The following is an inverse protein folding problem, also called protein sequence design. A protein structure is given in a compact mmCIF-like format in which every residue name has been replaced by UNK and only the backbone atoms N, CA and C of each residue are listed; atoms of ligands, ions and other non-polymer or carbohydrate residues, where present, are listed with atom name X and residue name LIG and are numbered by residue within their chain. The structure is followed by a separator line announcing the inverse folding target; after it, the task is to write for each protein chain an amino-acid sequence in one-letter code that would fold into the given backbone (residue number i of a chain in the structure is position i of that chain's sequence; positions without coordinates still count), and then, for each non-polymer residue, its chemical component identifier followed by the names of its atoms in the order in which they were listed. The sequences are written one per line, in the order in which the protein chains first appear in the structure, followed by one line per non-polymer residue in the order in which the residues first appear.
data_IF_425495519449
#
_entry.id   IF_425495519449
#
_cell.length_a   1.000
_cell.length_b   1.000
_cell.length_c   1.000
_cell.angle_alpha   90.00
_cell.angle_beta   90.00
_cell.angle_gamma   90.00
#
_symmetry.space_group_name_H-M   'P 1'
#
loop_
_entity.id
_entity.type
_entity.pdbx_description
1 polymer ?
#
# COMPACT_ATOMS: atom_id res chain seq x y z
N UNK A 1 -17.30 -32.62 -13.58
CA UNK A 1 -16.41 -31.55 -14.54
C UNK A 1 -15.33 -31.34 -15.00
N UNK A 2 -14.81 -30.48 -15.91
CA UNK A 2 -13.31 -30.92 -16.51
C UNK A 2 -13.08 -29.18 -15.21
N UNK A 3 -11.68 -30.25 -14.77
CA UNK A 3 -10.62 -29.31 -13.71
C UNK A 3 -10.48 -27.83 -14.64
N UNK A 4 -10.68 -26.35 -14.28
CA UNK A 4 -10.75 -25.21 -15.22
C UNK A 4 -8.83 -25.10 -15.76
N UNK A 5 -8.67 -24.28 -16.59
CA UNK A 5 -7.27 -24.33 -17.18
C UNK A 5 -6.52 -23.53 -15.93
N UNK A 6 -5.18 -23.67 -16.26
CA UNK A 6 -4.45 -22.53 -15.39
C UNK A 6 -4.72 -20.92 -15.43
N UNK A 7 -4.96 -20.80 -16.57
CA UNK A 7 -5.68 -18.96 -16.48
C UNK A 7 -6.33 -18.99 -16.01
N UNK A 8 -7.33 -20.19 -15.72
CA UNK A 8 -9.23 -19.98 -14.88
C UNK A 8 -8.51 -19.80 -13.98
N UNK A 9 -7.96 -20.92 -13.12
CA UNK A 9 -7.48 -21.25 -11.92
C UNK A 9 -7.18 -19.90 -11.16
N UNK A 10 -5.78 -19.33 -11.63
CA UNK A 10 -5.19 -18.38 -11.56
C UNK A 10 -6.34 -16.97 -11.41
N UNK A 11 -7.14 -16.89 -11.92
CA UNK A 11 -8.04 -15.93 -11.80
C UNK A 11 -8.97 -16.10 -10.90
N UNK A 12 -9.47 -17.30 -10.91
CA UNK A 12 -10.56 -17.34 -9.88
C UNK A 12 -10.21 -17.40 -8.75
N UNK A 13 -8.75 -18.03 -8.55
CA UNK A 13 -8.22 -18.06 -7.21
C UNK A 13 -8.30 -16.48 -6.61
N UNK A 14 -7.18 -15.50 -7.52
CA UNK A 14 -7.22 -14.33 -7.13
C UNK A 14 -8.50 -13.77 -7.04
N UNK A 15 -9.16 -13.70 -7.51
CA UNK A 15 -10.60 -13.34 -7.66
C UNK A 15 -11.46 -13.43 -6.05
N UNK A 16 -11.34 -14.85 -5.57
CA UNK A 16 -11.88 -15.49 -4.30
C UNK A 16 -11.12 -14.60 -3.06
N UNK A 17 -10.03 -13.62 -3.48
CA UNK A 17 -9.61 -12.75 -2.43
C UNK A 17 -9.92 -11.67 -1.92
N UNK A 18 -10.90 -11.32 -3.23
CA UNK A 18 -11.51 -9.99 -2.89
C UNK A 18 -11.45 -9.07 -4.42
N UNK A 19 -10.56 -9.50 -5.36
CA UNK A 19 -10.18 -8.73 -6.50
C UNK A 19 -11.38 -8.71 -7.33
N UNK A 20 -11.88 -7.66 -8.68
CA UNK A 20 -12.94 -8.10 -9.54
C UNK A 20 -12.41 -7.19 -10.13
N UNK A 21 -10.75 -6.97 -10.39
CA UNK A 21 -10.10 -6.06 -11.48
C UNK A 21 -9.22 -6.95 -12.12
N UNK A 22 -9.22 -6.98 -13.21
CA UNK A 22 -7.93 -7.04 -14.00
C UNK A 22 -7.00 -6.15 -14.42
N UNK A 23 -6.55 -5.14 -14.39
CA UNK A 23 -5.28 -4.31 -15.03
C UNK A 23 -4.53 -4.63 -16.28
N UNK A 24 -4.48 -4.08 -17.46
CA UNK A 24 -3.26 -4.26 -18.57
C UNK A 24 -3.58 -4.04 -19.76
N UNK A 25 -2.64 -4.60 -20.69
CA UNK A 25 -2.57 -4.40 -22.06
C UNK A 25 -2.97 -5.70 -22.78
N UNK A 26 -3.79 -5.86 -23.86
CA UNK A 26 -4.10 -7.19 -24.42
C UNK A 26 -2.71 -7.08 -25.00
N UNK A 27 -1.89 -8.71 -25.02
CA UNK A 27 -1.04 -9.08 -25.82
C UNK A 27 -0.99 -10.44 -26.18
N UNK A 28 -0.48 -10.85 -27.17
CA UNK A 28 -0.83 -12.03 -27.66
C UNK A 28 -0.34 -13.33 -26.92
N UNK A 29 0.98 -13.24 -26.05
CA UNK A 29 1.26 -14.07 -25.25
C UNK A 29 0.25 -14.37 -23.83
N UNK A 30 -0.66 -13.31 -23.62
CA UNK A 30 -1.00 -13.10 -22.79
C UNK A 30 -2.36 -13.53 -23.13
N UNK A 31 -2.84 -13.96 -24.28
CA UNK A 31 -4.36 -14.07 -24.46
C UNK A 31 -4.81 -15.12 -23.14
N UNK A 32 -4.32 -16.26 -23.02
CA UNK A 32 -5.26 -16.86 -22.12
C UNK A 32 -5.03 -16.45 -21.19
N UNK A 33 -5.04 -15.48 -20.63
CA UNK A 33 -5.71 -14.78 -19.14
C UNK A 33 -6.04 -13.65 -19.83
N UNK A 34 -6.09 -12.58 -20.91
CA UNK A 34 -6.77 -11.76 -21.01
C UNK A 34 -8.41 -12.63 -21.58
N UNK A 35 -8.68 -13.93 -22.03
CA UNK A 35 -9.72 -14.63 -22.16
C UNK A 35 -10.42 -15.04 -21.00
N UNK A 36 -9.72 -15.40 -20.35
CA UNK A 36 -9.85 -16.48 -19.09
C UNK A 36 -10.78 -15.00 -18.01
N UNK A 37 -10.28 -13.96 -18.20
CA UNK A 37 -11.09 -12.76 -17.26
C UNK A 37 -12.69 -12.06 -18.09
N UNK A 38 -12.40 -12.53 -19.33
CA UNK A 38 -12.95 -12.35 -19.81
C UNK A 38 -14.61 -13.18 -19.52
N UNK A 39 -14.47 -14.27 -19.07
CA UNK A 39 -15.27 -15.57 -18.48
C UNK A 39 -15.84 -15.54 -17.61
N UNK A 40 -14.78 -15.03 -16.54
CA UNK A 40 -15.15 -15.12 -15.32
C UNK A 40 -15.83 -14.21 -14.78
N UNK A 41 -17.41 -14.70 -13.96
CA UNK A 41 -18.70 -13.77 -13.87
C UNK A 41 -17.40 -12.75 -12.04
N UNK A 42 -18.13 -12.10 -12.38
CA UNK A 42 -17.52 -10.99 -11.07
C UNK A 42 -16.32 -10.14 -11.66
N UNK A 43 -15.33 -10.48 -12.62
CA UNK A 43 -13.94 -10.08 -13.16
C UNK A 43 -13.97 -9.17 -13.87
N UNK A 44 -13.83 -8.11 -14.35
CA UNK A 44 -13.63 -7.33 -15.38
C UNK A 44 -12.31 -6.53 -15.80
N UNK A 45 -12.02 -6.64 -17.47
CA UNK A 45 -10.65 -6.80 -17.65
C UNK A 45 -10.79 -4.59 -17.97
N UNK A 46 -9.96 -4.43 -17.09
CA UNK A 46 -10.21 -2.76 -17.30
C UNK A 46 -8.99 -2.29 -18.36
N UNK A 47 -9.10 -2.21 -19.42
CA UNK A 47 -7.82 -1.57 -20.80
C UNK A 47 -7.26 -0.40 -19.72
N UNK A 48 -6.08 -0.09 -20.28
CA UNK A 48 -4.85 1.00 -20.04
C UNK A 48 -4.36 1.94 -21.19
N UNK A 49 -4.10 3.01 -21.54
CA UNK A 49 -3.21 3.57 -22.72
C UNK A 49 -1.79 2.44 -22.61
N UNK A 50 -1.29 2.10 -21.93
CA UNK A 50 -0.03 1.06 -21.94
C UNK A 50 -0.24 0.45 -20.45
N UNK A 51 0.87 0.16 -20.57
CA UNK A 51 1.36 -0.84 -19.02
C UNK A 51 1.86 -0.38 -17.91
N UNK A 52 2.43 0.55 -17.95
CA UNK A 52 2.88 1.87 -17.13
C UNK A 52 1.44 2.18 -16.31
N UNK A 53 0.75 2.79 -17.11
CA UNK A 53 -0.41 2.93 -17.12
C UNK A 53 -1.22 1.85 -16.14
N UNK A 54 -1.56 1.10 -16.77
CA UNK A 54 -1.94 -0.64 -15.90
C UNK A 54 -1.42 -0.87 -14.56
N UNK A 55 -0.25 -0.60 -14.53
CA UNK A 55 1.00 -0.63 -13.27
C UNK A 55 0.33 0.07 -12.22
N UNK A 56 -0.19 1.46 -12.83
CA UNK A 56 -0.33 2.35 -11.92
C UNK A 56 -1.59 2.35 -11.33
N UNK A 57 -2.80 2.04 -12.12
CA UNK A 57 -4.19 1.72 -11.88
C UNK A 57 -4.40 0.39 -10.79
N UNK A 58 -3.09 -0.16 -11.31
CA UNK A 58 -3.47 -1.85 -10.13
C UNK A 58 -2.66 -1.21 -9.33
N UNK A 59 -1.76 -0.21 -8.81
CA UNK A 59 -1.42 -0.05 -7.40
C UNK A 59 -2.14 1.18 -7.07
N UNK A 60 -3.34 2.32 -7.80
CA UNK A 60 -4.59 2.72 -6.87
C UNK A 60 -5.23 1.71 -5.95
N UNK A 61 -5.82 0.89 -7.27
CA UNK A 61 -6.83 -0.24 -7.09
C UNK A 61 -6.10 -1.40 -5.43
N UNK A 62 -5.37 -1.44 -5.33
CA UNK A 62 -4.27 -2.26 -4.46
C UNK A 62 -4.26 -1.55 -3.01
N UNK A 63 -4.21 -0.36 -3.40
CA UNK A 63 -4.53 0.62 -2.01
C UNK A 63 -6.02 0.59 -1.35
N UNK A 64 -7.17 0.85 -1.90
CA UNK A 64 -8.26 1.06 -1.57
C UNK A 64 -8.51 -0.75 -1.13
N UNK A 65 -8.84 -1.72 -2.13
CA UNK A 65 -8.60 -3.42 -1.90
C UNK A 65 -7.80 -4.06 -1.53
N UNK A 66 -6.86 -3.63 -0.93
CA UNK A 66 -6.03 -4.65 -0.62
C UNK A 66 -5.20 -5.41 -0.88
N UNK A 67 -5.10 -5.52 -2.63
CA UNK A 67 -4.22 -6.53 -3.87
C UNK A 67 -5.15 -6.07 -5.12
N UNK A 68 -4.28 -6.21 -6.01
CA UNK A 68 -5.01 -6.45 -7.39
C UNK A 68 -3.99 -6.96 -8.57
N UNK A 69 -4.46 -7.10 -9.55
CA UNK A 69 -4.23 -8.32 -10.89
C UNK A 69 -3.73 -7.31 -11.94
N UNK A 70 -2.41 -7.39 -12.51
CA UNK A 70 -2.08 -6.88 -13.85
C UNK A 70 -1.28 -7.81 -14.77
N UNK A 71 -2.04 -7.94 -15.60
CA UNK A 71 -1.60 -8.82 -16.69
C UNK A 71 -1.04 -8.08 -17.98
N UNK A 72 0.21 -8.28 -18.32
CA UNK A 72 0.87 -7.82 -19.83
C UNK A 72 2.02 -9.29 -20.29
N UNK A 73 2.08 -8.80 -21.43
CA UNK A 73 3.00 -9.28 -22.47
C UNK A 73 4.22 -9.88 -21.83
N UNK A 74 4.95 -10.64 -21.98
CA UNK A 74 6.85 -10.52 -21.83
C UNK A 74 7.38 -9.65 -23.04
N UNK A 75 8.97 -9.04 -22.14
CA UNK A 75 9.51 -8.44 -22.95
C UNK A 75 8.77 -6.68 -22.66
N UNK A 76 8.21 -6.87 -23.55
CA UNK A 76 8.04 -4.87 -24.34
C UNK A 76 6.84 -4.73 -22.61
N UNK A 77 5.91 -5.68 -22.76
CA UNK A 77 4.96 -5.26 -21.81
C UNK A 77 5.32 -5.12 -20.59
N UNK A 78 5.95 -6.53 -19.73
CA UNK A 78 6.66 -6.42 -18.16
C UNK A 78 7.39 -5.15 -18.09
N UNK A 79 8.58 -4.93 -19.28
CA UNK A 79 9.31 -4.49 -18.73
C UNK A 79 8.66 -2.86 -18.67
N UNK A 80 7.69 -2.07 -19.65
CA UNK A 80 6.88 -1.13 -19.49
C UNK A 80 6.15 -1.05 -18.16
N UNK A 81 5.63 -1.88 -17.75
CA UNK A 81 4.69 -2.05 -16.25
C UNK A 81 6.09 -1.59 -15.33
N UNK A 82 7.09 -2.13 -15.31
CA UNK A 82 8.01 -2.16 -14.05
C UNK A 82 8.03 -1.18 -13.14
N UNK A 83 8.14 0.07 -13.96
CA UNK A 83 8.45 0.56 -13.15
C UNK A 83 7.26 1.37 -12.01
N UNK A 84 6.09 0.72 -12.32
CA UNK A 84 4.57 0.97 -11.81
C UNK A 84 4.85 -0.45 -10.29
N UNK A 85 5.28 -1.50 -11.12
CA UNK A 85 5.21 -2.70 -10.13
C UNK A 85 6.64 -2.47 -8.79
N UNK A 86 7.48 -1.81 -9.35
CA UNK A 86 8.62 -1.33 -8.18
C UNK A 86 8.11 -0.42 -7.50
N UNK A 87 6.81 0.81 -8.10
CA UNK A 87 6.24 1.63 -6.91
C UNK A 87 5.92 0.65 -5.91
N UNK A 88 4.43 -0.35 -6.43
CA UNK A 88 3.74 -0.58 -5.45
C UNK A 88 4.59 -1.94 -4.55
N UNK A 89 6.04 -2.13 -4.77
CA UNK A 89 6.32 -3.00 -3.63
C UNK A 89 7.55 -1.54 -3.06
N UNK A 90 7.40 -0.53 -3.39
CA UNK A 90 7.97 0.58 -2.09
C UNK A 90 7.16 1.17 -1.30
N UNK A 91 5.68 1.42 -2.04
CA UNK A 91 4.55 1.45 -0.93
C UNK A 91 4.19 0.13 -0.36
N UNK A 92 4.52 -0.62 -0.21
CA UNK A 92 3.98 -2.21 0.14
C UNK A 92 2.55 -2.51 -0.41
N UNK A 93 2.20 -2.77 -1.30
CA UNK A 93 0.93 -3.16 -2.08
C UNK A 93 1.17 -4.05 -2.62
N UNK A 94 0.30 -5.51 -2.57
CA UNK A 94 0.47 -6.85 -3.30
C UNK A 94 -0.17 -6.74 -4.57
N UNK A 95 0.11 -6.63 -5.77
CA UNK A 95 -0.08 -6.51 -7.15
C UNK A 95 0.71 -7.84 -7.46
N UNK A 96 -0.41 -8.52 -7.80
CA UNK A 96 -0.03 -9.99 -9.07
C UNK A 96 0.16 -9.68 -10.67
N UNK A 97 1.54 -9.53 -10.82
CA UNK A 97 1.50 -8.83 -11.63
C UNK A 97 1.91 -10.75 -12.96
N UNK A 98 0.70 -10.88 -13.40
CA UNK A 98 0.92 -12.25 -14.21
C UNK A 98 1.30 -11.60 -15.63
N UNK A 99 2.33 -12.43 -16.17
CA UNK A 99 3.01 -12.13 -17.86
C UNK A 99 3.03 -13.44 -18.44
N UNK A 100 2.09 -13.22 -19.53
CA UNK A 100 2.03 -14.06 -20.79
C UNK A 100 3.34 -14.70 -21.54
N UNK A 101 3.74 -15.92 -21.60
CA UNK A 101 5.08 -15.79 -22.44
C UNK A 101 5.09 -16.97 -23.11
N UNK A 102 5.73 -16.74 -24.27
CA UNK A 102 5.71 -18.04 -25.53
C UNK A 102 5.81 -19.57 -24.90
N UNK A 103 5.37 -20.42 -25.26
CA UNK A 103 5.17 -21.61 -25.07
C UNK A 103 6.87 -22.43 -24.55
N UNK A 104 6.92 -23.54 -24.08
CA UNK A 104 7.98 -24.07 -23.54
C UNK A 104 8.65 -24.71 -24.26
N UNK A 105 8.16 -24.82 -25.67
CA UNK A 105 9.00 -26.01 -26.81
C UNK A 105 9.63 -24.62 -27.57
N UNK A 106 8.96 -23.50 -27.94
CA UNK A 106 9.73 -22.28 -28.21
C UNK A 106 11.00 -21.65 -27.43
N UNK A 107 10.79 -21.72 -26.41
CA UNK A 107 11.61 -21.21 -25.26
C UNK A 107 12.91 -22.54 -25.56
N UNK A 108 12.45 -23.68 -24.82
CA UNK A 108 13.77 -24.77 -25.53
C UNK A 108 14.31 -24.98 -26.77
N UNK A 109 13.87 -24.62 -27.76
CA UNK A 109 13.95 -24.31 -29.13
C UNK A 109 15.16 -23.51 -29.61
N UNK A 110 15.12 -22.52 -28.61
CA UNK A 110 15.32 -20.99 -28.65
C UNK A 110 15.38 -20.34 -30.11
N UNK A 111 14.15 -20.09 -30.38
CA UNK A 111 13.49 -20.02 -31.46
C UNK A 111 13.70 -18.53 -31.25
N UNK A 112 13.74 -17.40 -32.59
CA UNK A 112 13.33 -15.95 -32.07
C UNK A 112 11.62 -15.93 -32.02
N UNK A 113 11.81 -15.18 -31.73
CA UNK A 113 10.09 -14.84 -31.19
C UNK A 113 10.10 -12.90 -31.58
N UNK A 114 8.80 -12.06 -31.97
CA UNK A 114 8.77 -11.14 -31.50
C UNK A 114 8.90 -10.70 -29.73
N UNK A 115 8.97 -9.33 -29.14
CA UNK A 115 9.21 -9.02 -28.02
C UNK A 115 10.70 -9.75 -27.01
N UNK A 116 11.65 -9.86 -28.06
CA UNK A 116 12.44 -10.41 -27.33
C UNK A 116 13.64 -10.33 -28.35
N UNK A 117 14.56 -9.90 -27.85
CA UNK A 117 16.04 -8.73 -27.92
C UNK A 117 17.07 -9.55 -29.27
N UNK A 118 16.73 -10.56 -30.04
CA UNK A 118 16.79 -11.62 -30.47
C UNK A 118 18.07 -12.49 -30.61
N UNK A 119 18.60 -12.31 -29.05
CA UNK A 119 19.52 -13.18 -28.77
C UNK A 119 19.02 -14.78 -27.94
N UNK A 120 17.63 -14.87 -28.43
CA UNK A 120 16.92 -16.24 -27.60
C UNK A 120 16.84 -16.25 -26.46
N UNK A 121 17.23 -15.48 -25.29
CA UNK A 121 17.01 -15.73 -23.87
C UNK A 121 15.81 -15.56 -23.58
N UNK A 122 15.10 -16.30 -23.31
CA UNK A 122 13.67 -15.85 -22.15
C UNK A 122 13.46 -15.57 -21.24
N UNK A 123 14.59 -16.19 -20.29
CA UNK A 123 14.88 -15.77 -18.61
C UNK A 123 15.08 -14.15 -18.44
N UNK A 124 15.60 -13.59 -19.28
CA UNK A 124 16.87 -12.49 -18.88
C UNK A 124 15.17 -11.52 -18.32
N UNK A 125 14.20 -11.19 -18.88
CA UNK A 125 12.80 -10.82 -18.28
C UNK A 125 12.24 -11.07 -17.25
N UNK A 126 12.32 -12.51 -16.74
CA UNK A 126 12.04 -13.11 -15.67
C UNK A 126 12.73 -12.64 -14.72
N UNK A 127 14.45 -12.71 -14.91
CA UNK A 127 15.25 -12.06 -13.97
C UNK A 127 15.11 -10.58 -13.54
N UNK A 128 14.79 -9.67 -14.78
CA UNK A 128 14.76 -8.50 -14.15
C UNK A 128 13.52 -7.90 -13.12
N UNK A 129 12.12 -8.67 -13.81
CA UNK A 129 10.81 -8.38 -13.49
C UNK A 129 10.71 -9.16 -11.67
N UNK A 130 11.03 -10.25 -11.76
CA UNK A 130 11.16 -10.84 -10.08
C UNK A 130 12.04 -10.31 -9.44
N UNK A 131 12.74 -9.31 -9.76
CA UNK A 131 13.33 -8.82 -8.28
C UNK A 131 12.62 -7.53 -8.55
N UNK A 132 11.93 -7.01 -9.02
CA UNK A 132 10.66 -6.19 -8.38
C UNK A 132 9.89 -6.53 -7.59
N UNK A 133 9.66 -7.95 -7.17
CA UNK A 133 8.88 -8.88 -6.53
C UNK A 133 9.28 -9.22 -5.43
N UNK A 134 8.43 -10.05 -4.04
CA UNK A 134 9.06 -10.44 -3.53
C UNK A 134 8.88 -11.97 -3.61
N UNK A 135 7.80 -12.39 -4.60
CA UNK A 135 8.09 -13.70 -5.28
C UNK A 135 7.60 -13.85 -6.17
N UNK A 136 8.34 -14.84 -6.81
CA UNK A 136 8.04 -15.16 -8.40
C UNK A 136 7.82 -16.89 -8.45
N UNK A 137 6.53 -17.07 -9.10
CA UNK A 137 6.91 -18.64 -10.14
C UNK A 137 6.91 -18.64 -11.29
N UNK A 138 7.20 -19.93 -12.06
CA UNK A 138 6.20 -20.04 -13.54
C UNK A 138 5.33 -21.19 -13.01
N UNK A 139 4.08 -20.93 -13.96
CA UNK A 139 2.67 -21.85 -13.85
C UNK A 139 2.99 -22.96 -14.51
N UNK A 140 2.19 -23.91 -14.47
CA UNK A 140 2.14 -24.91 -15.12
C UNK A 140 0.94 -25.89 -14.39
N UNK A 141 0.51 -27.09 -15.66
CA UNK A 141 -0.60 -27.26 -14.94
C UNK A 141 -0.08 -28.65 -13.75
N UNK A 142 0.83 -29.05 -13.43
CA UNK A 142 1.33 -29.64 -12.74
C UNK A 142 1.41 -29.36 -11.00
N UNK A 143 1.79 -27.42 -11.27
CA UNK A 143 2.57 -27.02 -10.13
C UNK A 143 1.61 -25.74 -9.72
N UNK A 144 0.62 -25.33 -10.50
CA UNK A 144 -0.13 -24.24 -10.05
C UNK A 144 -0.98 -23.99 -9.09
N UNK A 145 -1.47 -25.40 -8.58
CA UNK A 145 -2.24 -24.78 -7.54
C UNK A 145 -1.63 -25.07 -6.18
N UNK A 146 -0.20 -25.37 -5.75
CA UNK A 146 0.45 -24.99 -5.33
C UNK A 146 1.35 -23.81 -5.14
N UNK A 147 1.81 -23.71 -6.20
CA UNK A 147 2.61 -22.73 -6.08
C UNK A 147 2.07 -21.29 -5.87
N UNK A 148 0.70 -20.90 -6.82
CA UNK A 148 -0.16 -19.74 -6.83
C UNK A 148 -0.70 -19.71 -4.77
N UNK A 149 -1.01 -21.18 -4.23
CA UNK A 149 -1.20 -20.98 -2.79
C UNK A 149 -0.08 -20.27 -1.95
N UNK A 150 1.45 -20.60 -2.54
CA UNK A 150 2.20 -20.25 -2.07
C UNK A 150 2.97 -18.46 -2.33
N UNK A 151 2.69 -18.36 -3.43
CA UNK A 151 2.49 -17.03 -4.10
C UNK A 151 2.01 -16.10 -3.66
N UNK A 152 0.55 -16.45 -3.33
CA UNK A 152 -0.29 -15.47 -2.42
C UNK A 152 -0.18 -15.25 -0.98
N UNK A 153 0.08 -16.75 -0.74
CA UNK A 153 0.37 -16.24 0.53
C UNK A 153 1.83 -15.28 0.98
N UNK A 154 2.59 -15.71 0.27
CA UNK A 154 4.10 -14.43 0.45
C UNK A 154 3.63 -13.43 0.06
N UNK A 155 2.95 -13.01 -0.97
CA UNK A 155 2.46 -11.13 -1.17
C UNK A 155 2.08 -11.05 -0.33
N UNK A 156 0.53 -11.37 0.32
CA UNK A 156 -0.21 -11.12 1.13
C UNK A 156 0.78 -10.93 2.72
N UNK A 157 1.67 -11.94 3.11
CA UNK A 157 2.14 -12.16 4.37
C UNK A 157 3.60 -10.55 4.36
N UNK A 158 3.91 -10.26 3.05
CA UNK A 158 4.78 -9.09 2.78
C UNK A 158 4.13 -7.67 2.44
N UNK A 159 3.19 -7.68 2.09
CA UNK A 159 2.41 -6.50 1.25
C UNK A 159 3.31 -6.03 0.46
N UNK A 160 3.31 -7.17 -0.73
CA UNK A 160 4.46 -6.77 -2.35
C UNK A 160 4.15 -7.53 -3.06
N UNK A 161 4.77 -6.85 -4.43
CA UNK A 161 4.08 -7.47 -5.71
C UNK A 161 4.38 -8.88 -5.66
N UNK A 162 4.00 -9.69 -6.56
CA UNK A 162 4.68 -11.02 -6.81
C UNK A 162 4.01 -11.00 -8.64
N UNK A 163 5.26 -11.94 -8.96
CA UNK A 163 5.27 -12.35 -10.25
C UNK A 163 5.31 -13.75 -10.67
N UNK A 164 4.10 -14.05 -11.26
CA UNK A 164 3.60 -14.95 -12.14
C UNK A 164 4.04 -15.13 -13.61
N UNK A 165 4.37 -16.48 -14.13
CA UNK A 165 4.56 -16.14 -15.54
C UNK A 165 3.66 -17.36 -16.16
N UNK A 166 2.74 -17.68 -16.92
CA UNK A 166 2.02 -18.03 -17.64
C UNK A 166 2.48 -18.40 -19.07
N UNK A 167 2.53 -19.39 -19.85
CA UNK A 167 2.90 -19.60 -20.97
C UNK A 167 1.54 -19.64 -21.79
N UNK A 168 1.59 -19.50 -23.16
CA UNK A 168 0.25 -19.62 -24.11
C UNK A 168 -0.49 -21.14 -24.06
N UNK A 169 0.76 -22.18 -23.79
CA UNK A 169 0.29 -23.16 -24.11
C UNK A 169 -0.43 -23.90 -22.39
N UNK A 170 0.55 -23.41 -21.36
CA UNK A 170 0.17 -23.69 -20.15
C UNK A 170 -0.93 -23.10 -19.83
N UNK A 171 -1.14 -21.85 -20.07
CA UNK A 171 -2.67 -21.20 -19.84
C UNK A 171 -3.81 -21.65 -20.26
N UNK A 172 -3.55 -22.58 -21.59
CA UNK A 172 -5.16 -23.43 -21.83
C UNK A 172 -5.40 -24.51 -21.19
N UNK A 173 -4.47 -25.24 -20.90
CA UNK A 173 -4.15 -26.62 -20.05
C UNK A 173 -5.01 -26.30 -18.87
N UNK A 174 -6.07 -27.81 -18.59
CA UNK A 174 -5.90 -27.79 -17.12
C UNK A 174 -5.52 -27.91 -16.13
N UNK A 175 -5.74 -27.78 -15.56
CA UNK A 175 -4.78 -27.95 -13.79
C UNK A 175 -5.26 -29.07 -13.42
N UNK A 176 -3.92 -30.12 -12.77
CA UNK A 176 -3.50 -31.32 -12.52
C UNK A 176 -3.44 -31.06 -10.92
N UNK A 177 -4.91 -32.24 -10.65
CA UNK A 177 -4.99 -31.96 -8.87
C UNK A 177 -6.16 -31.66 -8.45
N UNK A 178 -6.42 -31.60 -7.29
CA UNK A 178 -7.61 -30.64 -6.82
C UNK A 178 -7.84 -29.50 -6.36
N UNK A 179 -8.56 -28.62 -7.25
CA UNK A 179 -8.54 -27.27 -7.07
C UNK A 179 -8.77 -26.67 -4.80
N UNK A 180 -8.14 -25.87 -4.65
CA UNK A 180 -8.56 -25.38 -3.49
C UNK A 180 -9.31 -24.19 -3.12
N UNK A 181 -10.42 -24.68 -2.49
CA UNK A 181 -11.35 -23.42 -2.10
C UNK A 181 -11.07 -22.17 -1.91
N UNK A 182 -11.72 -21.29 -2.16
CA UNK A 182 -11.23 -19.56 -2.41
C UNK A 182 -11.13 -18.87 -1.10
N UNK A 183 -10.36 -18.72 -0.40
CA UNK A 183 -10.09 -18.42 0.85
C UNK A 183 -10.23 -16.51 0.91
N UNK A 184 -11.08 -15.77 1.27
CA UNK A 184 -11.06 -14.23 1.74
C UNK A 184 -9.72 -13.64 1.57
N UNK A 185 -9.36 -12.53 1.43
CA UNK A 185 -8.26 -11.48 1.49
C UNK A 185 -7.99 -11.65 3.39
N UNK A 186 -8.87 -11.00 4.05
CA UNK A 186 -8.78 -11.24 5.50
C UNK A 186 -8.23 -12.34 6.36
N UNK A 187 -8.72 -13.70 5.71
CA UNK A 187 -8.32 -14.54 6.36
C UNK A 187 -6.78 -15.32 5.85
N UNK A 188 -6.49 -14.98 4.93
CA UNK A 188 -4.88 -15.12 4.63
C UNK A 188 -3.53 -14.23 5.09
N UNK A 189 -4.09 -13.14 5.57
CA UNK A 189 -3.50 -12.10 6.03
C UNK A 189 -3.62 -11.63 7.21
N UNK A 190 -4.76 -12.87 8.24
CA UNK A 190 -4.75 -12.47 9.74
C UNK A 190 -3.19 -13.35 10.33
N UNK A 191 -3.02 -12.36 11.15
CA UNK A 191 -1.74 -13.21 11.75
C UNK A 191 -1.99 -13.05 13.31
N UNK A 192 -1.88 -14.06 14.27
CA UNK A 192 -1.72 -14.36 15.56
C UNK A 192 -0.50 -14.04 16.35
N UNK A 193 -0.70 -13.60 17.49
CA UNK A 193 0.45 -13.15 18.25
C UNK A 193 0.41 -14.46 19.12
N UNK A 194 1.79 -14.25 19.70
CA UNK A 194 2.13 -15.39 20.66
C UNK A 194 1.48 -14.67 21.82
N UNK A 195 0.98 -15.78 22.91
CA UNK A 195 -0.32 -15.01 24.02
C UNK A 195 1.04 -14.07 25.21
N UNK A 196 2.30 -14.74 25.16
CA UNK A 196 3.36 -14.00 25.90
C UNK A 196 4.00 -12.82 25.86
N UNK A 197 4.30 -12.77 24.58
CA UNK A 197 4.94 -11.61 23.60
C UNK A 197 4.26 -10.68 23.92
N UNK A 198 2.87 -10.72 23.34
CA UNK A 198 1.85 -9.97 23.14
C UNK A 198 1.41 -9.20 24.90
N UNK A 199 1.65 -9.78 26.11
CA UNK A 199 0.94 -9.58 27.40
C UNK A 199 2.18 -8.58 27.40
N UNK A 200 3.48 -9.45 27.29
CA UNK A 200 4.90 -8.43 27.59
C UNK A 200 5.21 -7.28 26.83
N UNK A 201 4.43 -7.27 25.65
CA UNK A 201 4.51 -5.68 24.43
C UNK A 201 3.44 -4.76 24.97
N UNK A 202 2.26 -5.50 25.37
CA UNK A 202 1.37 -4.06 25.65
C UNK A 202 1.62 -3.02 27.17
N UNK A 203 1.99 -4.52 27.77
CA UNK A 203 2.74 -3.86 29.68
C UNK A 203 3.62 -2.80 29.28
N UNK A 204 4.85 -3.28 28.37
CA UNK A 204 5.59 -2.31 28.60
C UNK A 204 5.04 -0.96 27.82
N UNK A 205 4.36 -1.24 26.69
CA UNK A 205 3.60 0.67 25.83
C UNK A 205 2.66 1.34 26.98
N UNK A 206 1.72 0.45 27.61
CA UNK A 206 0.91 1.23 28.64
C UNK A 206 2.10 1.78 29.88
N UNK A 207 3.12 1.21 30.42
CA UNK A 207 4.05 1.88 31.36
C UNK A 207 4.48 2.89 30.82
N UNK A 208 5.10 2.91 29.20
CA UNK A 208 5.78 3.70 28.68
C UNK A 208 4.54 5.35 28.63
N UNK A 209 3.50 4.19 28.26
CA UNK A 209 2.13 5.91 27.83
C UNK A 209 2.19 6.53 29.40
N UNK A 210 1.69 5.66 29.79
CA UNK A 210 1.65 6.15 31.61
C UNK A 210 2.67 7.26 32.61
N UNK A 211 3.80 6.96 32.10
CA UNK A 211 4.88 7.47 32.42
C UNK A 211 5.39 8.89 31.63
N UNK A 212 5.10 9.35 30.46
CA UNK A 212 5.64 9.86 29.51
C UNK A 212 4.62 11.29 30.11
N UNK A 213 5.31 12.47 29.94
CA UNK A 213 4.65 13.72 30.37
C UNK A 213 4.24 14.19 28.99
N UNK A 214 4.67 14.40 27.85
CA UNK A 214 4.60 14.99 26.36
C UNK A 214 5.19 14.10 25.47
N UNK A 215 3.88 12.55 25.56
CA UNK A 215 3.85 11.69 24.30
C UNK A 215 2.92 12.50 23.15
N UNK A 216 3.62 12.09 22.04
CA UNK A 216 3.15 12.22 20.54
C UNK A 216 2.84 11.32 19.94
N UNK A 217 1.61 10.88 19.51
CA UNK A 217 1.50 9.30 18.65
C UNK A 217 1.91 9.98 16.74
N UNK A 218 2.47 8.58 16.21
CA UNK A 218 2.46 8.81 14.83
C UNK A 218 1.49 7.64 14.12
N UNK A 219 0.69 7.48 13.38
CA UNK A 219 0.07 6.60 12.74
C UNK A 219 0.69 6.71 11.04
N UNK A 220 1.38 5.45 10.65
CA UNK A 220 1.46 5.89 9.58
C UNK A 220 0.86 4.83 8.11
N UNK A 221 0.66 5.19 7.41
CA UNK A 221 -0.07 3.93 5.92
C UNK A 221 0.03 3.17 5.83
N UNK A 222 1.26 2.69 6.89
CA UNK A 222 1.57 0.86 6.81
C UNK A 222 0.43 0.18 7.79
N UNK A 223 -0.46 1.11 8.20
CA UNK A 223 -1.81 0.59 9.37
C UNK A 223 -2.99 0.26 7.83
N UNK A 224 -2.94 1.20 7.35
CA UNK A 224 -3.87 0.70 6.16
C UNK A 224 -3.66 -0.74 5.23
N UNK A 225 -2.15 -0.30 4.94
CA UNK A 225 -2.05 -2.00 4.40
C UNK A 225 -2.01 -3.11 5.42
N UNK A 226 -2.23 -3.24 6.87
CA UNK A 226 -2.36 -3.93 7.38
C UNK A 226 -3.93 -4.16 7.58
N UNK A 227 -4.73 -3.06 7.41
CA UNK A 227 -5.68 -3.35 7.73
C UNK A 227 -6.17 -2.78 9.24
N UNK A 228 -5.61 -1.41 9.59
CA UNK A 228 -5.71 -1.36 10.97
C UNK A 228 -5.61 -0.23 11.39
N UNK A 229 -6.13 0.42 10.68
CA UNK A 229 -5.92 2.52 10.53
C UNK A 229 -6.92 2.44 11.18
N UNK A 230 -8.36 1.94 11.61
CA UNK A 230 -9.43 1.79 12.36
C UNK A 230 -9.34 1.80 13.44
N UNK A 231 -8.48 0.64 13.85
CA UNK A 231 -8.05 0.61 15.23
C UNK A 231 -7.06 1.56 15.86
N UNK A 232 -5.79 2.00 15.19
CA UNK A 232 -4.99 2.91 15.52
C UNK A 232 -5.83 4.60 16.01
N UNK A 233 -7.06 4.69 15.36
CA UNK A 233 -7.67 5.64 15.18
C UNK A 233 -8.23 5.61 16.44
N UNK A 234 -9.12 4.33 17.10
CA UNK A 234 -9.76 3.84 18.26
C UNK A 234 -8.74 3.99 19.42
N UNK A 235 -7.65 3.03 19.05
CA UNK A 235 -6.55 3.45 20.36
C UNK A 235 -5.99 4.84 20.62
N UNK A 236 -5.78 5.95 19.35
CA UNK A 236 -5.83 7.58 19.66
C UNK A 236 -6.65 8.29 20.59
N UNK A 237 -8.38 8.21 20.09
CA UNK A 237 -9.42 8.54 20.74
C UNK A 237 -9.49 7.77 22.37
N UNK A 238 -9.01 6.65 22.15
CA UNK A 238 -8.74 5.88 23.90
C UNK A 238 -8.43 6.35 25.05
N UNK A 239 -7.09 6.68 24.35
CA UNK A 239 -5.61 6.95 24.84
C UNK A 239 -5.76 8.74 25.25
N UNK A 240 -6.38 9.51 24.26
CA UNK A 240 -6.61 10.72 23.87
C UNK A 240 -5.17 11.61 23.76
N UNK A 241 -4.75 10.88 22.97
CA UNK A 241 -3.15 11.32 22.57
C UNK A 241 -3.51 12.56 21.60
N UNK A 242 -2.02 13.42 21.45
CA UNK A 242 -1.99 13.61 20.37
C UNK A 242 -1.12 13.11 19.18
N UNK A 243 -1.88 13.08 17.97
CA UNK A 243 -1.40 12.23 16.83
C UNK A 243 -0.81 13.40 15.78
N UNK A 244 0.69 13.06 15.34
CA UNK A 244 0.82 13.98 13.90
C UNK A 244 0.65 13.02 12.83
N UNK A 245 0.67 13.37 11.04
CA UNK A 245 0.93 12.78 10.15
C UNK A 245 2.19 13.09 9.69
N UNK A 246 3.04 12.29 8.75
CA UNK A 246 3.51 12.65 8.22
C UNK A 246 3.46 12.93 6.21
N UNK A 247 3.73 13.60 5.64
CA UNK A 247 3.73 13.67 4.17
C UNK A 247 3.32 12.77 3.25
N UNK A 248 3.80 11.20 3.72
CA UNK A 248 3.40 10.08 3.05
C UNK A 248 2.54 9.28 3.88
N UNK A 249 2.19 10.08 4.95
CA UNK A 249 0.79 9.31 5.84
C UNK A 249 -0.67 10.17 5.76
N UNK A 250 -0.07 11.11 5.03
CA UNK A 250 -2.05 12.22 4.60
C UNK A 250 -2.84 11.24 4.25
N UNK A 251 -4.18 11.28 5.01
CA UNK A 251 -5.52 10.66 4.95
C UNK A 251 -5.71 9.71 5.87
N UNK A 252 -4.34 8.72 6.00
CA UNK A 252 -4.59 7.64 6.89
C UNK A 252 -5.24 7.44 8.10
N UNK A 253 -5.25 9.00 8.91
CA UNK A 253 -6.81 9.00 9.70
C UNK A 253 -7.67 10.32 9.37
N UNK A 254 -8.51 10.08 9.82
CA UNK A 254 -9.78 11.44 9.81
C UNK A 254 -8.51 12.28 10.24
N UNK A 255 -8.77 13.60 9.75
CA UNK A 255 -7.80 14.98 10.14
C UNK A 255 -8.65 15.63 10.73
N UNK A 256 -9.76 15.50 10.93
CA UNK A 256 -11.11 16.00 11.55
C UNK A 256 -11.13 15.74 13.57
N UNK A 257 -10.21 14.29 13.44
CA UNK A 257 -10.46 13.84 14.82
C UNK A 257 -9.71 15.04 15.78
N UNK A 258 -9.99 15.30 17.40
CA UNK A 258 -9.61 16.36 17.89
C UNK A 258 -8.08 16.11 18.66
N UNK A 259 -7.92 14.76 18.31
CA UNK A 259 -6.39 14.86 18.67
C UNK A 259 -5.11 14.93 17.61
N UNK A 260 -6.02 15.19 16.48
CA UNK A 260 -5.12 15.47 15.51
C UNK A 260 -4.11 16.79 15.38
N UNK A 261 -2.84 16.66 15.37
CA UNK A 261 -2.59 17.96 15.63
C UNK A 261 -1.91 18.74 14.56
N UNK A 262 -1.26 17.68 13.07
CA UNK A 262 -1.39 18.78 11.95
C UNK A 262 -0.07 17.92 11.19
N UNK A 263 0.49 18.22 10.56
CA UNK A 263 1.82 17.28 9.71
C UNK A 263 2.95 17.78 9.91
N UNK A 264 3.57 16.41 10.25
CA UNK A 264 5.16 17.27 10.66
C UNK A 264 5.90 16.91 9.54
N UNK A 265 6.99 17.88 9.12
CA UNK A 265 7.64 17.53 8.05
C UNK A 265 9.23 18.59 8.70
N UNK A 266 9.63 18.45 9.99
CA UNK A 266 10.55 19.30 10.48
C UNK A 266 10.13 20.69 10.00
N UNK A 267 11.30 21.53 9.57
CA UNK A 267 10.74 23.13 9.30
C UNK A 267 9.81 23.38 8.79
N UNK A 268 9.68 22.21 8.37
CA UNK A 268 7.98 22.26 6.68
C UNK A 268 6.49 22.02 7.29
N UNK A 269 6.41 21.62 8.72
CA UNK A 269 5.42 21.19 9.74
C UNK A 269 4.54 22.29 9.50
N UNK A 270 2.50 21.81 9.13
CA UNK A 270 1.34 22.50 9.09
C UNK A 270 0.68 21.90 10.49
N UNK A 271 -0.05 22.63 11.13
CA UNK A 271 0.89 24.11 11.37
C UNK A 271 2.39 23.88 12.07
N UNK A 272 2.81 25.27 12.03
CA UNK A 272 4.22 25.10 12.36
C UNK A 272 4.87 24.69 14.01
N UNK A 273 3.81 24.97 14.59
CA UNK A 273 3.81 24.56 15.71
C UNK A 273 4.00 23.13 16.10
N UNK A 274 3.92 22.15 15.44
CA UNK A 274 3.65 20.64 15.29
C UNK A 274 5.29 20.58 15.53
N UNK A 275 6.64 21.33 14.92
CA UNK A 275 7.49 20.81 15.33
C UNK A 275 8.26 21.52 16.91
N UNK A 276 7.73 21.68 17.00
CA UNK A 276 8.06 22.40 18.55
C UNK A 276 7.14 21.49 19.49
N UNK A 277 6.08 20.67 19.30
CA UNK A 277 5.60 19.77 19.93
C UNK A 277 6.07 18.26 19.95
N UNK A 278 6.59 18.05 18.80
CA UNK A 278 7.10 16.69 18.27
C UNK A 278 9.03 16.62 18.73
N UNK A 279 9.48 18.34 19.18
CA UNK A 279 11.11 18.38 19.90
C UNK A 279 10.79 18.88 21.40
N UNK A 280 9.44 18.63 21.48
CA UNK A 280 9.83 18.84 23.52
C UNK A 280 8.90 17.09 23.61
N UNK A 281 8.28 16.32 22.57
CA UNK A 281 8.04 15.15 23.02
C UNK A 281 9.32 14.06 23.85
N UNK A 282 8.55 13.59 25.07
CA UNK A 282 9.44 12.90 25.87
C UNK A 282 9.36 11.08 25.68
N UNK A 283 8.15 10.65 24.40
CA UNK A 283 7.61 9.87 23.89
C UNK A 283 7.25 10.10 22.40
N UNK A 284 7.75 9.30 21.47
CA UNK A 284 6.86 8.87 20.51
C UNK A 284 6.44 6.96 20.41
N UNK A 285 5.14 7.40 19.86
CA UNK A 285 4.34 6.04 19.16
C UNK A 285 4.50 6.10 18.05
N UNK A 286 5.16 5.27 17.30
CA UNK A 286 5.41 5.06 15.99
C UNK A 286 4.32 3.70 15.63
N UNK A 287 2.96 4.24 15.15
CA UNK A 287 2.08 3.25 15.09
C UNK A 287 2.01 2.69 13.50
N UNK A 288 2.71 1.24 13.25
CA UNK A 288 2.73 0.97 11.74
C UNK A 288 4.46 1.25 11.16
N UNK A 289 5.18 2.10 11.53
CA UNK A 289 6.22 1.93 11.53
C UNK A 289 6.59 3.83 10.29
N UNK A 290 7.18 4.96 11.25
CA UNK A 290 7.98 5.87 10.48
C UNK A 290 8.87 5.62 9.33
N UNK A 291 8.49 6.34 7.81
CA UNK A 291 9.09 5.98 7.08
C UNK A 291 10.00 7.26 6.77
N UNK A 292 10.79 7.52 7.11
CA UNK A 292 12.38 8.26 6.93
C UNK A 292 12.65 8.83 5.89
N UNK A 293 12.12 9.66 5.15
CA UNK A 293 12.87 10.24 3.61
C UNK A 293 12.95 11.87 3.48
N UNK A 294 13.87 12.19 2.94
CA UNK A 294 13.94 13.63 2.75
C UNK A 294 12.50 14.67 2.28
N UNK A 295 11.46 13.78 1.95
CA UNK A 295 10.34 13.84 1.52
C UNK A 295 9.38 14.61 2.57
N UNK A 296 9.49 13.08 3.59
CA UNK A 296 8.34 12.85 4.43
C UNK A 296 9.28 13.57 6.17
N UNK A 297 10.28 14.24 6.24
CA UNK A 297 10.58 14.50 7.23
C UNK A 297 11.21 16.14 7.09
N UNK A 298 11.31 16.83 5.90
CA UNK A 298 11.60 17.96 5.27
C UNK A 298 12.99 17.89 5.04
N UNK A 299 13.08 17.47 3.31
CA UNK A 299 14.05 17.85 2.59
C UNK A 299 16.03 18.45 2.96
N UNK A 300 16.54 17.48 3.84
CA UNK A 300 17.94 17.66 3.82
C UNK A 300 17.94 18.36 5.14
N UNK A 301 17.01 18.48 6.01
CA UNK A 301 16.89 19.34 7.54
C UNK A 301 16.97 17.77 8.86
N UNK A 302 16.47 18.44 9.65
CA UNK A 302 16.53 17.52 11.00
C UNK A 302 15.44 16.11 10.98
N UNK A 303 16.05 14.99 10.54
CA UNK A 303 15.70 13.78 10.88
C UNK A 303 15.00 13.47 12.10
N UNK A 304 13.11 13.38 11.81
CA UNK A 304 13.26 12.65 13.57
C UNK A 304 14.17 11.65 14.46
N UNK A 305 14.23 12.37 15.08
CA UNK A 305 15.20 10.76 15.94
C UNK A 305 13.77 9.59 16.44
N UNK A 306 13.39 8.66 16.28
CA UNK A 306 12.66 7.58 16.30
C UNK A 306 13.48 6.24 17.27
N UNK A 307 14.46 6.61 17.62
CA UNK A 307 15.83 5.43 18.35
C UNK A 307 14.97 5.03 19.61
N UNK A 308 14.13 6.63 20.45
CA UNK A 308 13.96 6.17 21.55
C UNK A 308 12.00 6.25 21.50
N UNK A 309 11.50 5.72 20.70
CA UNK A 309 10.36 5.69 19.45
C UNK A 309 9.68 4.01 20.47
N UNK A 310 8.79 4.01 20.91
CA UNK A 310 8.10 2.75 21.18
C UNK A 310 7.19 2.84 19.55
N UNK A 311 7.94 1.43 18.74
CA UNK A 311 7.42 1.02 17.62
C UNK A 311 6.60 -0.22 17.59
N UNK A 312 5.20 0.07 16.99
CA UNK A 312 4.38 -0.86 16.84
C UNK A 312 4.35 -1.72 15.55
N UNK A 313 5.08 -2.42 15.13
CA UNK A 313 5.35 -2.88 13.56
C UNK A 313 4.00 -3.89 13.03
N UNK A 314 4.24 -4.67 12.20
CA UNK A 314 3.86 -5.86 11.45
C UNK A 314 3.37 -6.68 12.31
N UNK A 315 3.78 -7.06 12.70
CA UNK A 315 4.76 -8.88 13.67
C UNK A 315 5.39 -8.82 14.43
N UNK A 316 6.17 -7.30 15.27
CA UNK A 316 6.67 -7.34 16.48
C UNK A 316 6.89 -5.93 16.79
N UNK A 317 7.20 -5.56 18.38
CA UNK A 317 7.12 -4.33 18.86
C UNK A 317 8.34 -4.04 19.62
N UNK A 318 8.88 -2.52 19.40
CA UNK A 318 10.29 -2.07 20.26
C UNK A 318 9.39 -1.24 20.89
N UNK A 319 10.22 -1.25 22.52
CA UNK A 319 9.90 -0.68 23.71
C UNK A 319 11.39 -0.27 24.11
N UNK A 320 12.16 0.86 23.49
CA UNK A 320 13.02 1.09 23.74
C UNK A 320 14.39 0.01 23.08
N UNK A 321 14.88 -0.59 24.23
CA UNK A 321 15.59 -1.47 23.74
C UNK A 321 15.28 -3.15 23.42
N UNK A 322 14.70 -2.91 24.43
CA UNK A 322 13.31 -4.59 24.61
C UNK A 322 12.21 -4.66 22.95
N UNK A 323 12.65 -5.96 22.65
CA UNK A 323 12.13 -6.25 21.37
C UNK A 323 11.31 -7.52 21.32
N UNK A 324 9.55 -7.23 20.96
CA UNK A 324 9.14 -8.61 21.20
C UNK A 324 8.47 -8.81 19.85
N UNK A 325 8.59 -10.42 19.47
CA UNK A 325 8.64 -10.78 18.33
C UNK A 325 7.10 -11.54 18.26
N UNK A 326 6.76 -11.99 16.85
CA UNK A 326 5.22 -12.66 16.67
C UNK A 326 4.17 -12.15 17.27
N UNK A 327 3.85 -10.47 17.71
CA UNK A 327 3.07 -9.51 17.51
C UNK A 327 2.67 -8.67 16.66
N UNK A 328 1.43 -9.09 16.67
CA UNK A 328 0.68 -9.11 15.25
C UNK A 328 0.33 -7.32 15.79
N UNK A 329 0.35 -6.35 15.05
CA UNK A 329 -0.27 -5.32 15.51
C UNK A 329 -1.62 -4.70 15.60
N UNK A 330 -2.41 -5.64 15.10
CA UNK A 330 -3.97 -5.97 15.65
C UNK A 330 -4.72 -6.47 16.83
N UNK A 331 -3.85 -7.25 17.10
CA UNK A 331 -4.02 -7.86 18.55
C UNK A 331 -3.46 -6.64 19.75
N UNK A 332 -2.47 -5.97 19.37
CA UNK A 332 -1.75 -5.29 20.25
C UNK A 332 -2.93 -4.02 20.39
N UNK A 333 -3.01 -3.47 19.23
CA UNK A 333 -4.10 -2.64 19.31
C UNK A 333 -5.87 -2.28 19.85
N UNK A 334 -5.88 -3.74 19.45
CA UNK A 334 -7.07 -4.06 20.51
C UNK A 334 -6.69 -4.16 22.19
N UNK A 335 -5.40 -4.98 22.44
CA UNK A 335 -5.25 -4.95 23.62
C UNK A 335 -5.44 -3.52 24.18
N UNK A 336 -4.44 -2.67 23.76
CA UNK A 336 -4.13 -1.34 24.30
C UNK A 336 -5.34 -0.53 24.40
N UNK A 337 -6.51 -0.47 23.27
CA UNK A 337 -7.60 0.46 23.55
C UNK A 337 -8.65 -0.38 24.55
N UNK A 338 -8.42 -1.64 25.00
CA UNK A 338 -9.14 -2.34 26.25
C UNK A 338 -8.80 -2.10 27.59
N UNK A 339 -7.28 -1.71 27.53
CA UNK A 339 -6.44 -1.43 28.95
C UNK A 339 -5.80 0.08 29.23
N UNK A 340 -5.76 1.36 27.99
CA UNK A 340 -5.33 2.70 28.14
C UNK A 340 -6.28 3.19 28.92
N UNK A 341 -5.71 3.91 29.93
CA UNK A 341 -6.84 5.16 30.73
C UNK A 341 -6.40 6.40 30.02
N UNK A 342 -7.41 7.21 29.51
CA UNK A 342 -7.23 8.36 28.93
C UNK A 342 -6.65 9.27 29.25
N UNK A 343 -5.85 10.49 29.13
CA UNK A 343 -5.06 10.92 29.84
C UNK A 343 -5.74 12.66 29.44
N UNK A 344 -5.19 13.52 30.71
CA UNK A 344 -5.50 15.31 30.47
C UNK A 344 -4.47 15.29 29.39
N UNK A 345 -5.40 16.22 28.38
CA UNK A 345 -4.52 16.68 27.58
C UNK A 345 -4.12 18.30 27.13
N UNK A 346 -3.36 19.06 27.23
CA UNK A 346 -3.91 20.36 26.63
C UNK A 346 -3.97 20.79 25.02
N UNK A 347 -5.03 21.02 24.72
CA UNK A 347 -5.35 21.83 23.42
C UNK A 347 -4.05 22.18 22.75
N UNK A 348 -3.03 21.18 22.02
CA UNK A 348 -2.58 21.06 21.13
C UNK A 348 -2.84 21.87 19.72
N UNK A 349 -2.00 22.46 18.92
CA UNK A 349 -1.62 23.07 17.69
C UNK A 349 -2.74 22.47 17.08
N UNK A 350 -4.00 23.26 16.28
CA UNK A 350 -5.20 22.33 15.51
C UNK A 350 -4.89 23.20 14.05
N UNK A 351 -4.69 21.99 13.22
CA UNK A 351 -4.65 22.37 11.79
C UNK A 351 -5.92 23.81 11.25
N UNK A 352 -5.57 24.57 10.72
CA UNK A 352 -6.99 26.00 10.03
C UNK A 352 -7.21 25.56 8.97
N UNK A 353 -8.34 25.71 8.59
CA UNK A 353 -8.65 25.59 7.51
C UNK A 353 -7.73 27.13 6.61
N UNK A 354 -7.44 26.45 5.41
CA UNK A 354 -6.92 27.32 4.75
C UNK A 354 -7.54 28.34 4.24
N UNK A 355 -6.59 30.16 4.41
CA UNK A 355 -7.78 31.00 4.42
C UNK A 355 -8.17 31.59 2.58
N UNK A 356 -9.25 31.73 2.55
CA UNK A 356 -9.84 31.71 0.94
C UNK A 356 -9.43 33.26 0.09
N UNK A 357 -8.10 33.56 -0.29
CA UNK A 357 -7.95 34.97 -1.13
C UNK A 357 -8.42 34.98 -2.34
N UNK A 358 -8.60 36.23 -2.58
CA UNK A 358 -8.91 36.48 -4.04
C UNK A 358 -10.68 36.84 -3.91
N UNK A 359 -11.19 37.59 -5.55
CA UNK A 359 -12.48 37.22 -5.43
C UNK A 359 -13.46 35.80 -6.20
N UNK A 360 -12.35 35.48 -7.00
CA UNK A 360 -12.48 33.88 -7.91
C UNK A 360 -12.93 34.44 -9.72
N UNK A 361 -12.37 35.63 -9.41
CA UNK A 361 -12.20 36.45 -11.23
C UNK A 361 -10.10 36.28 -11.70
N UNK A 362 -9.71 35.93 -10.81
CA UNK A 362 -8.00 36.20 -10.74
C UNK A 362 -7.57 35.17 -11.79
N UNK A 363 -6.29 35.47 -12.29
CA UNK A 363 -6.12 33.90 -12.68
C UNK A 363 -5.17 33.13 -11.59
N UNK A 364 -5.66 31.83 -11.67
CA UNK A 364 -5.24 30.49 -10.99
C UNK A 364 -3.75 30.78 -10.57
N UNK A 365 -3.67 30.88 -9.07
CA UNK A 365 -2.49 30.82 -8.40
C UNK A 365 -2.58 29.45 -7.15
N UNK A 366 -1.76 29.03 -6.78
CA UNK A 366 -1.97 28.04 -5.34
C UNK A 366 -2.59 28.67 -4.32
N UNK A 367 -2.70 30.02 -4.08
CA UNK A 367 -2.87 30.84 -3.21
C UNK A 367 -4.77 30.64 -2.94
N UNK A 368 -5.01 30.60 -4.32
CA UNK A 368 -6.41 30.92 -4.28
C UNK A 368 -7.40 29.73 -4.82
N UNK A 369 -6.49 28.59 -5.32
CA UNK A 369 -6.64 27.48 -6.07
C UNK A 369 -7.00 26.38 -4.56
N UNK A 370 -6.42 26.11 -3.64
CA UNK A 370 -6.26 25.13 -2.39
C UNK A 370 -7.07 25.29 -1.42
N UNK A 371 -7.43 26.57 -1.36
CA UNK A 371 -8.37 26.65 0.20
C UNK A 371 -10.11 26.48 -1.24
N UNK A 372 -9.88 26.81 -2.62
CA UNK A 372 -11.00 26.29 -3.13
C UNK A 372 -11.49 25.19 -3.04
N UNK A 373 -10.15 24.55 -3.62
CA UNK A 373 -10.30 22.76 -3.32
C UNK A 373 -10.87 22.35 -2.05
N UNK A 374 -10.33 22.51 -0.95
CA UNK A 374 -10.42 22.11 0.60
C UNK A 374 -12.44 21.92 0.84
N UNK A 375 -12.67 23.15 0.34
CA UNK A 375 -14.16 24.01 0.14
C UNK A 375 -14.95 22.99 -0.57
N UNK A 376 -14.60 22.65 -1.26
CA UNK A 376 -15.29 21.54 -2.58
C UNK A 376 -15.22 20.24 -1.88
N UNK A 377 -14.35 19.66 -1.24
CA UNK A 377 -14.28 18.07 -1.21
C UNK A 377 -15.45 17.78 0.32
N UNK A 378 -15.88 16.96 0.11
CA UNK A 378 -16.94 16.17 0.62
C UNK A 378 -16.61 14.90 1.32
N UNK A 379 -17.09 14.42 2.70
CA UNK A 379 -17.03 13.34 3.56
C UNK A 379 -17.30 11.99 2.07
N UNK A 380 -16.03 10.72 1.78
CA UNK A 380 -16.45 9.88 0.83
C UNK A 380 -15.31 9.89 -0.32
N UNK A 381 -15.22 11.55 -0.46
CA UNK A 381 -13.77 11.47 -1.76
C UNK A 381 -12.47 10.98 -1.10
N UNK A 382 -12.22 11.31 -1.93
CA UNK A 382 -10.77 10.86 -1.85
C UNK A 382 -9.55 11.74 -2.95
N UNK A 383 -8.75 12.22 -2.35
CA UNK A 383 -7.77 13.16 -2.98
C UNK A 383 -6.16 12.20 -3.37
N UNK A 384 -5.97 12.04 -4.92
CA UNK A 384 -5.35 11.13 -5.17
C UNK A 384 -4.20 12.32 -6.05
N UNK A 385 -2.86 12.17 -4.89
CA UNK A 385 -1.90 13.17 -4.98
C UNK A 385 -0.60 12.95 -5.79
N UNK A 386 -0.45 13.96 -6.53
CA UNK A 386 0.72 13.56 -7.74
C UNK A 386 2.06 14.18 -6.69
N UNK A 387 2.84 13.63 -7.36
CA UNK A 387 4.01 13.94 -6.63
C UNK A 387 4.88 15.40 -7.14
N UNK A 388 4.78 16.29 -6.42
CA UNK A 388 5.47 17.69 -7.04
C UNK A 388 5.13 18.75 -5.90
N UNK A 389 5.07 19.91 -6.60
CA UNK A 389 4.48 21.10 -5.70
C UNK A 389 3.16 21.14 -5.31
N UNK A 390 1.92 20.37 -5.93
CA UNK A 390 1.09 19.87 -5.63
C UNK A 390 0.80 20.06 -4.04
N UNK A 391 1.85 17.90 -3.90
CA UNK A 391 2.08 17.65 -2.78
C UNK A 391 1.94 18.30 -1.46
N UNK A 392 2.96 19.57 -2.15
CA UNK A 392 3.46 20.22 -0.53
C UNK A 392 2.44 21.35 0.01
N UNK A 393 0.82 21.27 -1.02
CA UNK A 393 0.38 22.76 -1.25
C UNK A 393 -1.32 21.35 0.00
N UNK A 394 -1.53 20.40 -0.81
CA UNK A 394 -2.63 19.08 -0.08
C UNK A 394 -1.73 18.89 1.46
N UNK A 395 -0.67 18.79 1.54
CA UNK A 395 0.14 18.28 2.86
C UNK A 395 -0.45 19.89 3.95
N UNK A 396 -0.18 20.92 3.41
CA UNK A 396 -0.31 21.91 4.19
C UNK A 396 -2.40 22.24 4.55
N UNK A 397 -2.85 21.87 3.32
CA UNK A 397 -4.22 21.54 3.85
C UNK A 397 -4.81 20.18 4.70
N UNK A 398 -5.68 20.99 5.98
CA UNK A 398 -6.34 20.09 6.70
C UNK A 398 -7.25 19.19 6.06
N UNK A 399 -7.55 18.22 5.67
CA UNK A 399 -8.56 17.45 5.06
C UNK A 399 -9.82 17.67 5.46
N UNK A 400 -11.17 17.90 5.06
CA UNK A 400 -12.29 17.81 5.82
C UNK A 400 -12.80 16.73 6.55
N UNK A 401 -13.99 16.29 7.41
CA UNK A 401 -14.18 15.02 7.78
C UNK A 401 -14.62 13.93 6.79
N UNK A 402 -14.35 12.73 6.79
CA UNK A 402 -14.10 11.46 6.05
C UNK A 402 -14.04 12.11 4.67
N UNK A 403 -13.11 12.48 4.33
CA UNK A 403 -11.65 12.67 3.43
C UNK A 403 -10.52 12.05 3.05
N UNK A 404 -10.38 11.27 2.44
CA UNK A 404 -9.43 10.35 2.16
C UNK A 404 -8.15 10.91 1.14
N UNK A 405 -6.81 10.80 1.57
CA UNK A 405 -5.94 11.04 0.76
C UNK A 405 -5.06 9.57 0.28
N UNK A 406 -4.48 9.90 -0.87
CA UNK A 406 -3.00 8.38 -1.48
C UNK A 406 -2.26 9.24 -2.30
N UNK A 407 -0.80 9.29 -2.00
CA UNK A 407 0.00 9.49 -2.58
C UNK A 407 0.88 8.62 -2.62
N UNK A 408 1.83 8.58 -3.85
CA UNK A 408 3.48 7.85 -4.00
C UNK A 408 4.62 8.99 -3.84
N UNK A 409 4.58 9.53 -2.76
CA UNK A 409 5.52 9.71 -1.89
C UNK A 409 7.35 9.49 -1.97
N UNK A 410 7.44 8.38 -1.73
CA UNK A 410 8.31 7.48 -1.34
C UNK A 410 8.92 6.98 -2.93
N UNK A 411 8.45 6.42 -3.98
CA UNK A 411 8.75 6.33 -5.20
C UNK A 411 9.31 6.98 -6.08
N UNK A 412 8.24 7.77 -5.75
CA UNK A 412 8.10 9.59 -6.57
C UNK A 412 7.49 9.83 -8.06
N UNK A 413 7.26 8.91 -8.61
CA UNK A 413 6.82 8.27 -9.84
C UNK A 413 5.60 9.25 -10.33
N UNK A 414 6.65 10.30 -11.18
CA UNK A 414 5.17 11.38 -11.76
C UNK A 414 4.69 10.70 -12.81
N UNK A 415 3.34 11.69 -13.08
CA UNK A 415 2.38 10.52 -14.08
C UNK A 415 1.60 9.31 -13.32
N UNK A 416 1.78 8.97 -12.25
CA UNK A 416 1.18 8.31 -11.01
C UNK A 416 -0.43 8.57 -10.96
N UNK A 417 -0.80 9.74 -10.27
CA UNK A 417 -1.63 9.86 -10.00
C UNK A 417 -3.07 9.65 -10.89
N UNK A 418 -3.30 10.19 -11.95
CA UNK A 418 -4.17 9.78 -12.77
C UNK A 418 -4.75 8.82 -13.15
N UNK A 419 -3.87 7.64 -13.52
CA UNK A 419 -4.39 6.24 -13.55
C UNK A 419 -4.58 5.62 -12.24
N UNK A 420 -3.72 5.88 -11.34
CA UNK A 420 -3.97 5.37 -9.86
C UNK A 420 -5.24 5.81 -9.49
N UNK A 421 -5.93 6.84 -9.59
CA UNK A 421 -7.41 7.29 -9.24
C UNK A 421 -8.02 6.26 -10.26
N UNK A 422 -7.85 6.06 -11.36
CA UNK A 422 -9.06 5.36 -12.40
C UNK A 422 -9.10 3.82 -11.60
N UNK A 423 -8.38 3.18 -11.16
CA UNK A 423 -7.94 1.81 -10.30
C UNK A 423 -8.89 2.25 -8.85
#
# INVERSE_FOLDING_TARGET
MTNPTVAEYTLRRLAALGIDKVFGVPGDYAFPVNDAAEVIDGLEWVASANELNAAYAADGYARIRGAAILSTTYGVGELSALNGVMGSRAHRLPVFHIVGMPSERIQHLRLITHHNLGDTRYDRFQEISASACCVSAVLTPDNCIDELERVIREALRQSMPAYLVISQVNGVMPVIGTPVSGVPLAEVTRRRSDPTELAAAVRAILAKVAAAQRPVATVTTMTARYGVAGKAADFIRAANLPVMLTPNDKGVLDESLPQFIGMYSAASSRPPEVRDVVAQADLILDIGGVMLTELNTGLWGDVLDTSGAVCIHDDWVRSGTDVYLNVAIGDVLDALIADVAPRERESGPLPTELELTGAGDEPTSSANFYPRLQRRLRSGDTVVIETGTCMSHLNAMRLPAGVGAEGQGLWGSIGWATPAAMG
#
